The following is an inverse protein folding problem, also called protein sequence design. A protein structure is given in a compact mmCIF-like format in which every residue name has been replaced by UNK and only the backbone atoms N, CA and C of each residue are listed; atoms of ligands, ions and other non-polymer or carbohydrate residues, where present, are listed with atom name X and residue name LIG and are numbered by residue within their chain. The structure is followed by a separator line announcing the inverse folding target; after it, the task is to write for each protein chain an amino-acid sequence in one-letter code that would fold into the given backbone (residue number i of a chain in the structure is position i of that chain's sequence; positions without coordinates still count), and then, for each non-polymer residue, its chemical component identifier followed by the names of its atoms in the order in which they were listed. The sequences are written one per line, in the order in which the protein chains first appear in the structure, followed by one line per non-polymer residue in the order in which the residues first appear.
data_IF_913784416251
#
_entry.id   IF_913784416251
#
_cell.length_a   1.000
_cell.length_b   1.000
_cell.length_c   1.000
_cell.angle_alpha   90.00
_cell.angle_beta   90.00
_cell.angle_gamma   90.00
#
_symmetry.space_group_name_H-M   'P 1'
#
loop_
_entity.id
_entity.type
_entity.pdbx_description
1 polymer ?
#
# COMPACT_ATOMS: atom_id res chain seq x y z
N UNK A 1 21.46 -4.79 7.27
CA UNK A 1 20.40 -4.71 7.66
C UNK A 1 19.50 -5.99 7.36
N UNK A 2 18.77 -5.93 8.97
CA UNK A 2 18.07 -6.61 9.42
C UNK A 2 16.75 -6.06 9.22
N UNK A 3 15.33 -7.09 9.50
CA UNK A 3 14.29 -6.96 9.21
C UNK A 3 13.73 -6.83 10.99
N UNK A 4 13.06 -6.23 11.02
CA UNK A 4 11.86 -6.00 12.22
C UNK A 4 10.53 -5.99 12.39
N UNK A 5 9.87 -7.11 13.32
CA UNK A 5 8.32 -6.60 12.69
C UNK A 5 7.37 -5.56 13.99
N UNK A 6 7.42 -4.58 13.77
CA UNK A 6 6.72 -3.53 14.48
C UNK A 6 4.87 -3.53 14.74
N UNK A 7 4.67 -3.69 15.85
CA UNK A 7 2.79 -3.97 15.77
C UNK A 7 2.39 -2.89 16.76
N UNK A 8 1.60 -2.31 16.52
CA UNK A 8 1.09 -0.71 16.85
C UNK A 8 -0.24 -0.93 17.25
N UNK A 9 -0.88 -0.65 18.06
CA UNK A 9 -2.34 0.30 18.20
C UNK A 9 -2.49 1.48 17.44
N UNK A 10 -3.93 1.05 17.13
CA UNK A 10 -4.46 2.61 16.45
C UNK A 10 -5.72 2.58 17.13
N UNK A 11 -6.09 3.71 17.81
CA UNK A 11 -6.96 3.67 18.69
C UNK A 11 -7.64 4.69 18.21
N UNK A 12 -9.37 5.05 17.31
CA UNK A 12 -9.96 6.03 17.35
C UNK A 12 -10.94 5.39 18.44
N UNK A 13 -11.78 6.64 18.98
CA UNK A 13 -12.69 6.64 20.13
C UNK A 13 -13.42 5.50 20.06
N UNK A 14 -14.28 4.50 18.94
CA UNK A 14 -14.93 3.93 18.64
C UNK A 14 -13.86 2.30 18.97
N UNK A 15 -13.23 2.18 18.15
CA UNK A 15 -12.25 0.85 17.43
C UNK A 15 -10.84 0.55 18.09
N UNK A 16 -10.72 -0.25 18.48
CA UNK A 16 -8.92 -0.78 18.82
C UNK A 16 -8.79 -1.53 17.79
N UNK A 17 -7.68 -1.27 16.78
CA UNK A 17 -7.26 -1.77 15.84
C UNK A 17 -5.65 -2.51 16.44
N UNK A 18 -5.15 -3.63 15.89
CA UNK A 18 -3.72 -3.96 15.73
C UNK A 18 -3.31 -3.82 14.71
N UNK A 19 -2.04 -3.41 14.25
CA UNK A 19 -1.68 -3.36 13.09
C UNK A 19 -0.38 -3.78 12.78
N UNK A 20 0.33 -4.51 12.06
CA UNK A 20 1.77 -4.93 12.29
C UNK A 20 2.15 -4.54 10.80
N UNK A 21 3.48 -4.05 10.90
CA UNK A 21 4.11 -3.49 9.50
C UNK A 21 6.11 -4.03 9.93
N UNK A 22 6.54 -4.35 8.85
CA UNK A 22 7.91 -4.94 8.93
C UNK A 22 8.56 -3.81 7.90
N UNK A 23 9.66 -3.13 9.21
CA UNK A 23 10.93 -1.96 8.91
C UNK A 23 12.43 -3.07 8.59
N UNK A 24 13.18 -2.27 8.13
CA UNK A 24 14.54 -2.49 7.58
C UNK A 24 15.55 -1.30 8.59
N UNK A 25 16.45 -1.86 9.48
CA UNK A 25 16.95 -1.11 10.38
C UNK A 25 18.22 -1.57 10.67
N UNK A 26 19.30 -1.13 10.86
CA UNK A 26 20.51 -1.64 11.29
C UNK A 26 20.71 -2.21 12.76
N UNK A 27 19.92 -1.51 13.63
CA UNK A 27 19.73 -2.24 14.53
C UNK A 27 18.06 -1.86 15.06
N UNK A 28 18.26 -2.84 16.78
CA UNK A 28 16.61 -2.38 17.36
C UNK A 28 16.35 -1.65 17.73
N UNK A 29 17.76 0.02 18.00
CA UNK A 29 16.78 1.35 18.46
C UNK A 29 17.01 1.86 17.47
N UNK A 30 17.23 1.65 16.31
CA UNK A 30 16.97 2.38 14.86
C UNK A 30 15.82 1.93 14.47
N UNK A 31 15.06 0.76 14.84
CA UNK A 31 13.65 0.06 14.25
C UNK A 31 12.52 0.79 15.16
N UNK A 32 12.94 1.11 16.34
CA UNK A 32 12.07 1.70 17.36
C UNK A 32 11.89 2.97 16.99
N UNK A 33 13.35 3.90 16.71
CA UNK A 33 13.24 5.33 16.49
C UNK A 33 12.10 5.44 14.92
N UNK A 34 12.63 4.77 13.88
CA UNK A 34 11.85 4.08 12.85
C UNK A 34 10.04 4.16 13.01
N UNK A 35 9.80 3.06 14.51
CA UNK A 35 8.29 2.99 14.86
C UNK A 35 7.66 4.16 14.92
N UNK A 36 8.45 4.55 16.03
CA UNK A 36 7.75 5.90 16.71
C UNK A 36 7.57 6.99 16.22
N UNK A 37 8.83 7.06 15.26
CA UNK A 37 8.29 8.80 14.53
C UNK A 37 7.90 8.48 12.80
N UNK A 38 7.96 7.14 12.70
CA UNK A 38 7.93 6.96 11.24
C UNK A 38 6.09 6.57 11.07
N UNK A 39 5.77 6.33 11.87
CA UNK A 39 4.16 5.54 11.73
C UNK A 39 2.96 6.30 13.26
N UNK A 40 3.47 7.32 13.48
CA UNK A 40 2.72 7.95 14.42
C UNK A 40 1.35 7.59 15.05
N UNK A 41 1.72 6.30 15.55
CA UNK A 41 0.94 5.26 16.46
C UNK A 41 1.41 4.88 17.50
N UNK A 42 0.80 4.02 18.49
CA UNK A 42 1.36 3.60 19.99
C UNK A 42 2.01 2.65 19.71
N UNK A 43 3.26 2.50 19.68
CA UNK A 43 3.90 1.24 19.66
C UNK A 43 3.97 0.43 20.75
N UNK A 44 3.55 -1.05 20.45
CA UNK A 44 3.26 -2.33 21.49
C UNK A 44 4.42 -2.82 21.40
N UNK A 45 5.03 -3.51 20.24
CA UNK A 45 6.84 -4.47 20.35
C UNK A 45 7.02 -3.82 18.65
N UNK A 46 8.60 -4.27 19.11
CA UNK A 46 9.20 -4.36 18.27
C UNK A 46 10.28 -5.48 18.35
N UNK A 47 10.34 -6.73 17.56
CA UNK A 47 11.42 -7.62 17.24
C UNK A 47 11.87 -7.84 16.10
N UNK A 48 12.76 -8.96 16.05
CA UNK A 48 13.58 -8.55 14.90
C UNK A 48 12.87 -9.87 14.41
N UNK A 49 12.89 -10.19 13.34
CA UNK A 49 11.87 -11.19 11.95
C UNK A 49 12.91 -12.45 12.03
N UNK A 50 11.73 -13.32 12.75
CA UNK A 50 12.07 -15.05 12.94
C UNK A 50 12.33 -15.36 11.44
N UNK A 51 13.13 -16.93 11.18
CA UNK A 51 12.85 -17.66 9.88
C UNK A 51 11.61 -18.05 9.98
N UNK A 52 10.78 -18.12 10.63
CA UNK A 52 9.38 -18.74 11.34
C UNK A 52 8.25 -17.61 10.39
N UNK A 53 8.32 -16.59 11.01
CA UNK A 53 7.77 -15.26 10.54
C UNK A 53 7.87 -15.24 8.54
N UNK A 54 8.77 -15.76 8.49
CA UNK A 54 9.13 -15.81 6.73
C UNK A 54 8.29 -16.85 6.24
N UNK A 55 8.65 -17.83 7.06
CA UNK A 55 8.32 -19.01 6.10
C UNK A 55 6.53 -18.99 6.31
N UNK A 56 5.84 -18.62 6.98
CA UNK A 56 4.57 -18.33 7.45
C UNK A 56 4.12 -17.06 6.36
N UNK A 57 4.86 -15.85 6.25
CA UNK A 57 4.28 -15.04 5.12
C UNK A 57 4.52 -15.24 3.66
N UNK A 58 5.95 -16.37 3.48
CA UNK A 58 6.09 -17.31 1.99
C UNK A 58 4.90 -17.87 2.06
N UNK A 59 4.18 -18.78 2.51
CA UNK A 59 3.18 -19.57 3.02
C UNK A 59 1.88 -18.73 2.19
N UNK A 60 1.38 -17.48 3.17
CA UNK A 60 0.52 -17.26 2.61
C UNK A 60 0.66 -16.67 1.63
N UNK A 61 1.37 -15.87 1.52
CA UNK A 61 1.97 -14.69 0.04
C UNK A 61 1.56 -15.92 -1.30
N UNK A 62 2.11 -16.81 -0.93
CA UNK A 62 1.91 -18.17 -2.14
C UNK A 62 0.62 -18.70 -1.97
N UNK A 63 -0.37 -18.63 -1.14
CA UNK A 63 -1.78 -19.26 -0.84
C UNK A 63 -2.57 -18.21 -1.63
N UNK A 64 -2.76 -16.84 -1.61
CA UNK A 64 -3.13 -15.40 -2.30
C UNK A 64 -2.69 -15.40 -3.78
N UNK A 65 -1.44 -15.79 -4.03
CA UNK A 65 -1.02 -16.15 -5.72
C UNK A 65 -1.85 -17.06 -6.22
N UNK A 66 -1.84 -18.29 -5.56
CA UNK A 66 -3.17 -19.21 -6.06
C UNK A 66 -4.28 -19.28 -5.99
N UNK A 67 -5.04 -18.13 -4.80
CA UNK A 67 -6.40 -17.68 -4.87
C UNK A 67 -6.71 -16.42 -6.09
N UNK A 68 -5.36 -15.53 -6.27
CA UNK A 68 -5.10 -14.77 -7.10
C UNK A 68 -5.49 -15.16 -8.43
N UNK A 69 -4.73 -16.22 -8.70
CA UNK A 69 -4.39 -17.16 -10.20
C UNK A 69 -5.95 -17.69 -10.85
N UNK A 70 -6.58 -18.14 -9.60
CA UNK A 70 -8.05 -19.19 -9.89
C UNK A 70 -8.82 -17.82 -10.10
N UNK A 71 -8.88 -17.15 -9.20
CA UNK A 71 -9.92 -15.20 -9.66
C UNK A 71 -9.42 -15.19 -11.08
N UNK A 72 -8.44 -14.51 -11.26
CA UNK A 72 -8.16 -14.15 -12.59
C UNK A 72 -8.35 -15.06 -14.08
N UNK A 73 -8.21 -16.51 -13.67
CA UNK A 73 -8.51 -17.49 -14.60
C UNK A 73 -10.39 -17.48 -15.00
N UNK A 74 -10.87 -17.34 -13.54
CA UNK A 74 -12.16 -17.65 -13.63
C UNK A 74 -12.95 -16.17 -14.68
N UNK A 75 -12.49 -14.81 -14.28
CA UNK A 75 -12.74 -13.66 -15.02
C UNK A 75 -12.38 -13.94 -16.42
N UNK A 76 -11.16 -14.41 -16.58
CA UNK A 76 -10.77 -14.35 -18.37
C UNK A 76 -12.32 -15.22 -18.81
N UNK A 77 -12.51 -16.37 -18.28
CA UNK A 77 -13.81 -17.18 -18.70
C UNK A 77 -15.19 -16.54 -18.78
N UNK A 78 -15.77 -15.94 -17.54
CA UNK A 78 -16.63 -15.07 -17.93
C UNK A 78 -16.72 -14.05 -19.01
N UNK A 79 -15.18 -13.19 -18.92
CA UNK A 79 -15.62 -12.47 -20.55
C UNK A 79 -15.45 -13.15 -21.79
N UNK A 80 -15.15 -14.31 -21.71
CA UNK A 80 -15.16 -14.65 -22.92
C UNK A 80 -16.04 -15.38 -23.26
N UNK A 81 -17.00 -15.87 -21.84
CA UNK A 81 -18.50 -16.43 -21.91
C UNK A 81 -19.47 -15.17 -22.38
N UNK A 82 -19.25 -13.67 -22.20
CA UNK A 82 -19.64 -12.52 -22.52
C UNK A 82 -19.41 -12.27 -23.59
N UNK A 83 -18.37 -12.57 -25.06
CA UNK A 83 -18.07 -11.92 -25.67
C UNK A 83 -16.98 -11.52 -26.56
N UNK A 84 -16.13 -11.59 -25.29
CA UNK A 84 -14.85 -10.62 -25.54
C UNK A 84 -13.52 -11.56 -26.25
N UNK A 85 -12.58 -11.46 -26.91
CA UNK A 85 -12.24 -11.80 -27.95
C UNK A 85 -10.64 -12.31 -26.88
N UNK A 86 -9.54 -12.64 -27.00
CA UNK A 86 -8.56 -12.53 -26.14
C UNK A 86 -7.81 -11.51 -26.59
N UNK A 87 -8.00 -10.72 -27.52
CA UNK A 87 -7.11 -9.98 -27.50
C UNK A 87 -7.57 -8.57 -26.95
N UNK A 88 -9.13 -8.31 -26.73
CA UNK A 88 -10.08 -7.44 -25.71
C UNK A 88 -9.55 -7.54 -24.95
N UNK A 89 -9.80 -9.17 -23.83
CA UNK A 89 -9.31 -9.19 -22.47
C UNK A 89 -7.87 -8.66 -22.06
N UNK A 90 -6.68 -8.93 -23.34
CA UNK A 90 -4.96 -8.18 -22.92
C UNK A 90 -5.12 -6.40 -23.22
N UNK A 91 -6.33 -5.93 -24.15
CA UNK A 91 -6.46 -4.92 -24.12
C UNK A 91 -6.63 -4.27 -22.87
N UNK A 92 -7.45 -4.70 -22.18
CA UNK A 92 -8.46 -4.42 -21.04
C UNK A 92 -7.24 -4.84 -19.79
N UNK A 93 -6.61 -5.05 -20.22
CA UNK A 93 -5.25 -5.94 -18.82
C UNK A 93 -4.40 -4.59 -19.04
N UNK A 94 -3.68 -4.89 -20.33
CA UNK A 94 -2.94 -3.46 -20.33
C UNK A 94 -3.51 -1.92 -19.71
N UNK A 95 -4.49 -1.35 -20.39
CA UNK A 95 -5.25 -0.39 -19.87
C UNK A 95 -5.04 -0.30 -18.39
N UNK A 96 -5.60 -1.57 -17.91
CA UNK A 96 -5.43 -1.43 -16.27
C UNK A 96 -4.21 -1.24 -15.76
N UNK A 97 -2.89 -1.81 -16.39
CA UNK A 97 -1.90 -1.89 -15.86
C UNK A 97 -1.18 -0.06 -16.08
N UNK A 98 -1.77 0.23 -17.59
CA UNK A 98 -1.60 1.66 -17.47
C UNK A 98 -1.87 2.49 -16.48
N UNK A 99 -3.49 2.73 -16.21
CA UNK A 99 -4.04 3.43 -15.22
C UNK A 99 -3.48 2.86 -13.82
N UNK A 100 -2.62 1.57 -13.32
CA UNK A 100 -2.08 1.72 -12.32
C UNK A 100 -0.84 2.25 -11.96
N UNK A 101 0.05 2.21 -13.51
CA UNK A 101 1.23 3.41 -13.17
C UNK A 101 1.25 4.32 -13.26
N UNK A 102 -0.02 5.15 -14.18
CA UNK A 102 0.07 6.28 -13.63
C UNK A 102 -0.42 6.62 -12.00
N UNK A 103 -1.54 5.84 -11.88
CA UNK A 103 -2.05 6.04 -10.04
C UNK A 103 -0.50 6.07 -9.04
N UNK A 104 0.21 4.94 -9.65
CA UNK A 104 1.38 4.96 -8.51
C UNK A 104 2.53 6.26 -8.94
N UNK A 105 2.59 7.00 -10.21
CA UNK A 105 3.60 8.05 -10.22
C UNK A 105 2.96 9.44 -9.83
N UNK A 106 1.54 9.43 -9.44
CA UNK A 106 0.65 10.32 -8.93
C UNK A 106 0.78 10.45 -7.77
N UNK A 107 0.81 9.74 -6.66
CA UNK A 107 0.73 9.31 -5.18
C UNK A 107 2.33 9.51 -5.08
N UNK A 108 3.56 9.09 -5.58
CA UNK A 108 4.91 9.70 -5.99
C UNK A 108 5.06 11.24 -5.77
N UNK A 109 4.13 11.58 -6.65
CA UNK A 109 4.28 13.36 -6.45
C UNK A 109 3.68 13.85 -5.74
N UNK A 110 2.48 13.40 -5.06
CA UNK A 110 1.68 13.93 -4.17
C UNK A 110 2.82 13.64 -2.77
N UNK A 111 3.46 12.65 -2.53
CA UNK A 111 4.22 11.75 -1.06
C UNK A 111 5.12 13.28 -0.95
N UNK A 112 5.91 13.69 -2.46
CA UNK A 112 6.90 14.94 -2.71
C UNK A 112 6.54 15.94 -1.91
N UNK A 113 5.29 16.40 -2.57
CA UNK A 113 4.99 17.63 -2.37
C UNK A 113 4.18 17.79 -1.01
N UNK A 114 3.57 16.91 -0.02
CA UNK A 114 3.53 16.41 1.27
C UNK A 114 4.89 16.96 1.86
N UNK A 115 6.02 16.49 1.26
CA UNK A 115 7.33 16.67 1.82
C UNK A 115 7.91 17.81 1.67
N UNK A 116 7.39 18.45 0.56
CA UNK A 116 8.25 19.95 0.65
C UNK A 116 7.21 20.43 1.57
N UNK A 117 6.01 20.69 1.37
CA UNK A 117 4.91 21.41 2.54
C UNK A 117 5.60 21.61 4.15
N UNK A 118 5.80 20.18 4.24
CA UNK A 118 6.08 19.93 5.86
C UNK A 118 7.27 20.62 6.16
N UNK A 119 8.33 20.86 5.46
CA UNK A 119 9.57 21.67 4.90
C UNK A 119 9.33 22.40 4.87
N UNK A 120 8.38 23.40 4.77
CA UNK A 120 7.78 24.44 4.77
C UNK A 120 6.90 25.53 6.11
N UNK A 121 6.82 23.76 6.72
CA UNK A 121 6.41 24.19 8.33
C UNK A 121 4.67 24.45 8.16
N UNK A 122 4.05 23.95 7.08
CA UNK A 122 2.44 23.68 6.86
C UNK A 122 2.43 22.70 7.95
N UNK A 123 1.29 22.36 8.50
CA UNK A 123 0.45 21.12 9.39
C UNK A 123 -0.35 20.25 8.45
N UNK A 124 -0.54 19.23 8.61
CA UNK A 124 -0.85 17.96 8.08
C UNK A 124 -2.79 18.49 7.52
N UNK A 125 -3.31 19.19 8.47
CA UNK A 125 -4.53 19.76 8.43
C UNK A 125 -4.56 20.85 7.08
N UNK A 126 -3.61 21.68 7.17
CA UNK A 126 -3.50 22.42 6.10
C UNK A 126 -2.90 22.01 4.29
N UNK A 127 -2.20 20.73 4.52
CA UNK A 127 -1.76 20.04 2.99
C UNK A 127 -3.24 18.87 2.97
N UNK A 128 -4.01 18.75 3.45
CA UNK A 128 -5.35 17.46 3.67
C UNK A 128 -6.01 18.24 2.00
N UNK A 129 -6.19 19.36 2.05
CA UNK A 129 -7.62 20.09 1.37
C UNK A 129 -6.45 19.88 -0.28
N UNK A 130 -5.17 20.06 -0.22
CA UNK A 130 -4.74 19.77 -1.66
C UNK A 130 -4.35 18.66 -1.97
N UNK A 131 -4.19 17.52 -1.27
CA UNK A 131 -4.09 16.52 -1.79
C UNK A 131 -5.42 15.62 -1.98
N UNK A 132 -6.66 16.12 -1.83
CA UNK A 132 -7.71 15.60 -2.03
C UNK A 132 -8.43 16.37 -3.35
N UNK A 133 -7.92 17.39 -3.62
CA UNK A 133 -8.08 18.19 -4.80
C UNK A 133 -7.15 17.63 -6.20
N UNK A 134 -6.08 17.16 -5.96
CA UNK A 134 -4.92 16.50 -6.59
C UNK A 134 -5.39 15.24 -6.99
N UNK A 135 -5.97 14.51 -5.77
CA UNK A 135 -6.88 13.05 -6.24
C UNK A 135 -8.02 13.43 -6.73
N UNK A 136 -8.92 14.41 -6.58
CA UNK A 136 -10.19 14.55 -7.77
C UNK A 136 -9.92 14.65 -9.06
N UNK A 137 -9.02 15.64 -9.30
CA UNK A 137 -8.13 15.86 -10.89
C UNK A 137 -7.76 14.20 -11.06
N UNK A 138 -7.66 13.61 -10.39
CA UNK A 138 -6.77 12.40 -10.80
C UNK A 138 -8.47 11.80 -11.55
N UNK A 139 -8.76 11.50 -10.88
CA UNK A 139 -10.35 10.39 -10.66
C UNK A 139 -10.59 11.06 -12.09
N UNK A 140 -10.87 12.25 -12.37
CA UNK A 140 -11.49 12.86 -13.66
C UNK A 140 -10.69 12.64 -14.87
N UNK A 141 -9.41 12.94 -14.79
CA UNK A 141 -8.53 12.59 -15.99
C UNK A 141 -8.27 11.19 -16.43
N UNK A 142 -8.19 10.58 -15.31
CA UNK A 142 -8.36 8.75 -15.53
C UNK A 142 -9.50 7.97 -15.99
N UNK A 143 -10.38 9.13 -16.03
CA UNK A 143 -12.08 8.49 -16.26
C UNK A 143 -12.55 8.66 -17.52
N UNK A 144 -11.60 10.08 -18.29
CA UNK A 144 -11.57 10.28 -19.66
C UNK A 144 -10.21 9.19 -20.09
#
# INVERSE_FOLDING_TARGET
MKIYIVSYEESDEFNCEHCTTRIKAESLEQAYDKAYWGLGRKVIDVREETAEDRRELLQERREWMRKRARYLATLKGQLRSIGFSDAEIADIKEQAKQRRKQQRSLEKKIDKLRRLMRGLNFTDEEIQPYVVELRRKLTTELAQ
#
